data_IF_894368202099
#
_entry.id   IF_894368202099
#
_cell.length_a   1.000
_cell.length_b   1.000
_cell.length_c   1.000
_cell.angle_alpha   90.00
_cell.angle_beta   90.00
_cell.angle_gamma   90.00
#
_symmetry.space_group_name_H-M   'P 1'
#
loop_
_entity.id
_entity.type
_entity.pdbx_description
1 polymer ?
#
# COMPACT_ATOMS: atom_id res chain seq x y z
N UNK A 1 -0.86 13.41 -10.89
CA UNK A 1 0.40 13.23 -11.28
C UNK A 1 1.46 12.13 -11.53
N UNK A 2 2.72 13.06 -11.85
CA UNK A 2 3.34 11.60 -12.89
C UNK A 2 5.05 12.10 -11.81
N UNK A 3 5.24 13.03 -10.89
CA UNK A 3 6.63 13.20 -10.26
C UNK A 3 6.37 13.46 -8.69
N UNK A 4 7.36 13.19 -8.48
CA UNK A 4 7.56 13.34 -6.93
C UNK A 4 8.49 12.63 -5.87
N UNK A 5 8.52 12.92 -4.75
CA UNK A 5 9.07 11.83 -3.65
C UNK A 5 8.62 10.94 -3.18
N UNK A 6 7.29 10.74 -3.27
CA UNK A 6 7.09 9.80 -3.48
C UNK A 6 5.55 8.95 -3.86
N UNK A 7 5.42 8.17 -4.40
CA UNK A 7 4.27 7.26 -4.92
C UNK A 7 3.60 6.59 -4.00
N UNK A 8 2.52 6.69 -3.07
CA UNK A 8 1.74 5.78 -2.30
C UNK A 8 0.63 5.55 -2.63
N UNK A 9 0.15 4.29 -2.89
CA UNK A 9 -0.61 3.29 -3.39
C UNK A 9 -1.26 2.76 -2.38
N UNK A 10 -3.16 2.89 -2.33
CA UNK A 10 -3.58 1.77 -1.42
C UNK A 10 -3.81 0.13 -2.69
N UNK A 11 -3.78 -0.75 -1.94
CA UNK A 11 -3.69 -1.64 -2.54
C UNK A 11 -5.69 -2.26 -2.03
N UNK A 12 -6.04 -2.75 -2.85
CA UNK A 12 -7.66 -3.13 -2.81
C UNK A 12 -7.79 -4.43 -3.70
N UNK A 13 -6.56 -5.14 -4.53
CA UNK A 13 -6.47 -6.55 -5.35
C UNK A 13 -6.56 -5.57 -6.68
N UNK A 14 -5.86 -4.71 -6.76
CA UNK A 14 -5.78 -4.19 -8.11
C UNK A 14 -4.44 -5.02 -8.87
N UNK A 15 -4.43 -5.13 -10.31
CA UNK A 15 -2.83 -5.35 -11.10
C UNK A 15 -1.93 -4.21 -10.97
N UNK A 16 -1.01 -4.41 -10.47
CA UNK A 16 0.17 -3.25 -10.08
C UNK A 16 1.16 -3.22 -11.69
N UNK A 17 0.57 -3.88 -11.82
CA UNK A 17 1.45 -3.15 -13.77
C UNK A 17 0.62 -2.15 -14.08
N UNK A 18 -0.73 -1.70 -13.47
CA UNK A 18 -1.07 -0.33 -13.73
C UNK A 18 -0.30 1.03 -13.39
N UNK A 19 0.92 0.34 -12.66
CA UNK A 19 1.80 1.80 -11.97
C UNK A 19 3.20 1.91 -13.07
N UNK A 20 2.78 0.78 -13.96
CA UNK A 20 4.68 0.65 -14.44
C UNK A 20 5.33 1.93 -14.87
N UNK A 21 4.47 2.72 -15.62
CA UNK A 21 4.39 4.17 -16.53
C UNK A 21 4.91 5.46 -15.32
N UNK A 22 4.47 5.06 -14.11
CA UNK A 22 4.28 6.03 -13.13
C UNK A 22 5.56 5.70 -12.50
N UNK A 23 6.56 4.80 -12.15
CA UNK A 23 7.00 4.10 -11.10
C UNK A 23 8.35 4.92 -10.99
N UNK A 24 8.78 5.68 -12.53
CA UNK A 24 10.18 6.07 -12.90
C UNK A 24 9.80 7.81 -12.58
N UNK A 25 9.02 8.48 -12.23
CA UNK A 25 8.61 9.74 -11.34
C UNK A 25 9.06 9.90 -10.11
N UNK A 26 9.14 8.64 -9.54
CA UNK A 26 9.16 9.12 -8.12
C UNK A 26 10.37 8.18 -7.49
N UNK A 27 11.08 8.58 -6.15
CA UNK A 27 11.92 8.01 -5.44
C UNK A 27 11.42 6.86 -5.09
N UNK A 28 10.34 6.96 -4.02
CA UNK A 28 10.35 5.79 -3.30
C UNK A 28 8.48 5.34 -3.78
N UNK A 29 8.07 4.09 -3.70
CA UNK A 29 7.26 3.58 -4.10
C UNK A 29 6.62 2.77 -2.64
N UNK A 30 5.62 3.14 -2.45
CA UNK A 30 5.08 2.47 -1.40
C UNK A 30 3.57 1.81 -1.29
N UNK A 31 3.18 0.66 -0.89
CA UNK A 31 2.30 0.12 -0.66
C UNK A 31 1.66 0.08 0.31
N UNK A 32 0.23 0.72 0.84
CA UNK A 32 -0.71 0.50 1.90
C UNK A 32 -1.66 -0.39 2.07
N UNK A 33 -1.68 -1.05 3.02
CA UNK A 33 -3.14 -1.92 3.49
C UNK A 33 -4.46 -0.95 3.09
N UNK A 34 -5.25 -1.58 2.38
CA UNK A 34 -6.57 -0.77 2.69
C UNK A 34 -6.93 -1.17 4.26
N UNK A 35 -7.17 -0.27 4.81
CA UNK A 35 -8.12 -0.58 6.71
C UNK A 35 -9.45 0.35 6.80
N UNK A 36 -10.64 -0.68 6.58
CA UNK A 36 -11.76 -0.28 6.62
C UNK A 36 -12.44 -0.46 7.85
N UNK A 37 -13.24 0.54 8.86
CA UNK A 37 -13.67 0.37 10.01
C UNK A 37 -14.95 -0.17 10.12
N UNK A 38 -15.45 -0.07 8.78
CA UNK A 38 -16.65 -0.95 8.42
C UNK A 38 -16.64 -2.37 8.21
N UNK A 39 -15.75 -2.89 8.05
CA UNK A 39 -15.23 -3.98 7.70
C UNK A 39 -14.42 -5.27 8.96
N UNK A 40 -14.84 -6.48 9.03
CA UNK A 40 -14.17 -6.89 10.25
C UNK A 40 -12.37 -7.23 10.25
N UNK A 41 -12.54 -7.19 11.38
CA UNK A 41 -11.05 -7.96 11.78
C UNK A 41 -10.28 -8.95 10.44
N UNK A 42 -11.23 -9.98 10.24
CA UNK A 42 -10.25 -10.88 9.37
C UNK A 42 -9.72 -10.28 8.25
N UNK A 43 -11.13 -9.33 7.68
CA UNK A 43 -10.66 -8.71 6.17
C UNK A 43 -9.82 -7.83 6.38
N UNK A 44 -9.88 -7.38 7.07
CA UNK A 44 -8.86 -6.48 7.43
C UNK A 44 -7.48 -6.70 7.24
N UNK A 45 -7.31 -8.00 8.09
CA UNK A 45 -6.26 -9.04 8.16
C UNK A 45 -5.45 -9.84 7.15
N UNK A 46 -6.39 -10.20 6.32
CA UNK A 46 -6.83 -10.64 5.05
C UNK A 46 -5.98 -9.61 4.00
N UNK A 47 -6.82 -8.38 3.36
CA UNK A 47 -6.13 -7.50 3.30
C UNK A 47 -4.90 -6.81 3.33
N UNK A 48 -3.98 -7.16 5.03
CA UNK A 48 -2.93 -6.72 5.10
C UNK A 48 -2.02 -7.32 4.67
N UNK A 49 -2.06 -8.97 4.41
CA UNK A 49 -1.65 -9.90 3.93
C UNK A 49 -1.50 -9.91 2.96
N UNK A 50 -2.13 -9.67 1.66
CA UNK A 50 -2.23 -9.52 0.42
C UNK A 50 -1.07 -8.46 -0.14
N UNK A 51 -1.75 -7.19 0.14
CA UNK A 51 -1.15 -5.90 0.27
C UNK A 51 0.81 -6.50 0.68
N UNK A 52 1.43 -7.29 1.73
CA UNK A 52 2.46 -7.85 2.11
C UNK A 52 2.82 -8.77 0.81
N UNK A 53 2.16 -9.57 0.96
CA UNK A 53 2.64 -10.64 -0.53
C UNK A 53 2.87 -9.60 -1.81
N UNK A 54 2.08 -8.93 -2.23
CA UNK A 54 2.31 -8.08 -3.17
C UNK A 54 3.95 -7.13 -3.35
N UNK A 55 3.67 -6.83 -2.01
CA UNK A 55 5.65 -6.05 -1.48
C UNK A 55 6.63 -7.03 -1.58
N UNK A 56 6.41 -8.26 -1.46
CA UNK A 56 7.34 -8.90 -0.48
C UNK A 56 7.72 -9.49 -2.37
N UNK A 57 6.86 -10.03 -3.43
CA UNK A 57 7.17 -10.36 -4.78
C UNK A 57 7.41 -9.04 -5.72
N UNK A 58 7.64 -7.98 -4.99
CA UNK A 58 7.75 -6.84 -5.69
C UNK A 58 8.64 -5.74 -5.13
N UNK A 59 10.01 -5.96 -5.20
CA UNK A 59 10.99 -5.70 -3.80
C UNK A 59 11.17 -4.02 -4.04
N UNK A 60 10.55 -3.52 -4.67
CA UNK A 60 10.78 -1.98 -5.18
C UNK A 60 10.02 -0.85 -4.52
N UNK A 61 8.79 -1.58 -4.23
CA UNK A 61 7.66 -1.84 -3.33
C UNK A 61 8.14 -1.31 -1.60
N UNK A 62 7.58 -0.76 -1.16
CA UNK A 62 7.86 -0.45 0.56
C UNK A 62 7.04 -0.83 1.16
N UNK A 63 5.98 -1.20 2.45
CA UNK A 63 4.76 -1.52 2.91
C UNK A 63 4.76 0.15 3.29
N UNK A 64 3.88 0.42 3.71
CA UNK A 64 3.29 2.08 4.69
C UNK A 64 2.45 1.46 5.42
N UNK A 65 3.01 1.64 6.78
CA UNK A 65 1.61 1.32 7.67
C UNK A 65 0.93 2.36 8.01
N UNK A 66 -0.39 2.70 8.42
CA UNK A 66 -0.82 3.70 8.97
C UNK A 66 -1.08 3.81 10.65
N UNK A 67 0.62 3.80 10.65
CA UNK A 67 1.03 3.39 12.19
C UNK A 67 -0.01 4.29 13.57
N UNK A 68 -0.45 5.60 12.84
CA UNK A 68 -1.27 6.42 13.85
C UNK A 68 -2.56 5.67 14.09
N UNK A 69 -3.26 4.71 13.28
CA UNK A 69 -4.60 3.62 13.94
C UNK A 69 -4.15 2.67 14.83
N UNK A 70 -2.50 1.84 14.62
CA UNK A 70 -2.24 1.45 15.50
C UNK A 70 -1.85 2.17 17.04
N UNK A 71 -1.17 3.43 17.20
CA UNK A 71 -0.81 4.33 18.36
C UNK A 71 -2.06 4.70 18.69
N UNK A 72 -3.67 4.75 18.59
CA UNK A 72 -4.34 5.74 18.80
C UNK A 72 -4.24 6.87 18.49
N UNK A 73 -3.71 7.62 17.41
CA UNK A 73 -3.40 8.75 17.36
C UNK A 73 -4.68 9.11 16.40
N UNK A 74 -4.61 10.82 16.37
CA UNK A 74 -5.32 11.31 15.39
C UNK A 74 -4.02 12.10 14.32
#
# INVERSE_FOLDING_TARGET
>A
QREGDELKVVYLGQDMSMYDDLKDGFEHLYLQPCYDEGESVEWNGLNFHDSFEQVRSRPEWRLSLQTHKWMCVE
#
